data_IF_138199690433
#
_entry.id   IF_138199690433
#
_cell.length_a   1.000
_cell.length_b   1.000
_cell.length_c   1.000
_cell.angle_alpha   90.00
_cell.angle_beta   90.00
_cell.angle_gamma   90.00
#
_symmetry.space_group_name_H-M   'P 1'
#
loop_
_entity.id
_entity.type
_entity.pdbx_description
1 polymer ?
#
# COMPACT_ATOMS: atom_id res chain seq x y z
N UNK A 1 24.42 9.47 -27.22
CA UNK A 1 24.84 10.63 -27.77
C UNK A 1 24.18 11.21 -28.43
N UNK A 2 23.99 10.60 -29.46
CA UNK A 2 22.93 11.54 -30.67
C UNK A 2 21.82 11.99 -30.03
N UNK A 3 21.10 11.30 -28.94
CA UNK A 3 19.75 12.39 -28.47
C UNK A 3 19.74 13.30 -27.84
N UNK A 4 21.28 13.04 -26.99
CA UNK A 4 21.61 14.14 -26.24
C UNK A 4 21.85 15.93 -27.20
N UNK A 5 22.48 15.33 -28.37
CA UNK A 5 22.93 16.83 -28.90
C UNK A 5 22.05 17.11 -30.11
N UNK A 6 20.99 16.13 -29.78
CA UNK A 6 19.37 15.99 -30.78
C UNK A 6 18.52 17.27 -29.94
N UNK A 7 18.69 16.79 -28.68
CA UNK A 7 17.73 17.48 -27.90
C UNK A 7 18.39 19.21 -27.84
N UNK A 8 19.86 19.57 -27.64
CA UNK A 8 20.50 20.82 -27.75
C UNK A 8 20.07 21.17 -28.61
N UNK A 9 20.36 20.49 -29.83
CA UNK A 9 19.81 21.53 -31.55
C UNK A 9 18.52 21.98 -31.28
N UNK A 10 17.72 21.30 -30.80
CA UNK A 10 16.32 21.51 -31.19
C UNK A 10 16.30 22.85 -30.25
N UNK A 11 16.59 22.85 -29.43
CA UNK A 11 16.59 23.62 -28.31
C UNK A 11 16.79 25.29 -28.63
N UNK A 12 17.94 24.73 -29.05
CA UNK A 12 18.66 26.02 -29.66
C UNK A 12 17.90 26.57 -31.07
N UNK A 13 17.51 25.84 -31.64
CA UNK A 13 16.43 26.26 -32.86
C UNK A 13 14.98 27.17 -32.69
N UNK A 14 14.97 27.07 -30.87
CA UNK A 14 13.64 28.05 -30.45
C UNK A 14 14.24 28.91 -29.39
N UNK A 15 15.56 29.35 -29.99
CA UNK A 15 16.80 30.39 -28.74
C UNK A 15 16.98 29.88 -27.46
N UNK A 16 16.98 28.37 -26.73
CA UNK A 16 16.71 28.05 -25.62
C UNK A 16 18.54 27.43 -25.66
N UNK A 17 19.08 28.45 -24.81
CA UNK A 17 21.07 27.73 -24.53
C UNK A 17 20.80 26.62 -24.07
N UNK A 18 21.17 25.20 -23.76
CA UNK A 18 21.51 24.38 -23.00
C UNK A 18 22.71 23.37 -23.26
N UNK A 19 23.44 23.30 -22.01
CA UNK A 19 24.24 22.53 -22.07
C UNK A 19 23.75 20.53 -21.74
N UNK A 20 24.62 19.78 -22.44
CA UNK A 20 24.73 18.38 -22.65
C UNK A 20 24.50 18.15 -20.89
N UNK A 21 24.11 17.58 -20.30
CA UNK A 21 24.57 17.20 -18.80
C UNK A 21 24.70 15.32 -18.75
N UNK A 22 23.99 14.74 -17.43
CA UNK A 22 24.51 12.86 -17.23
C UNK A 22 23.77 12.26 -18.30
N UNK A 23 23.82 11.24 -18.23
CA UNK A 23 23.08 10.39 -19.40
C UNK A 23 22.93 9.47 -18.21
N UNK A 24 22.11 8.97 -17.68
CA UNK A 24 21.23 7.46 -16.90
C UNK A 24 20.63 6.80 -17.64
N UNK A 25 20.72 5.24 -17.81
CA UNK A 25 20.40 4.44 -18.36
C UNK A 25 19.20 3.52 -17.71
N UNK A 26 18.21 3.58 -17.36
CA UNK A 26 17.49 2.23 -16.67
C UNK A 26 17.30 1.47 -17.76
N UNK A 27 16.31 0.30 -17.02
CA UNK A 27 15.81 -0.83 -17.79
C UNK A 27 14.45 -0.64 -18.91
N UNK A 28 13.85 0.61 -18.68
CA UNK A 28 12.51 0.91 -19.70
C UNK A 28 12.89 2.33 -20.10
N UNK A 29 13.54 3.44 -19.35
CA UNK A 29 13.62 4.93 -19.89
C UNK A 29 15.04 5.04 -20.05
N UNK A 30 15.92 5.98 -20.83
CA UNK A 30 17.07 6.69 -20.55
C UNK A 30 16.51 8.19 -20.18
N UNK A 31 17.63 8.68 -19.22
CA UNK A 31 17.13 10.38 -18.52
C UNK A 31 18.41 10.65 -19.18
N UNK A 32 17.73 11.88 -19.97
CA UNK A 32 18.91 12.91 -20.16
C UNK A 32 18.95 14.13 -19.33
N UNK A 33 19.97 14.81 -18.81
CA UNK A 33 20.21 15.56 -18.14
C UNK A 33 20.49 16.87 -18.88
N UNK A 34 20.11 17.71 -19.09
CA UNK A 34 20.57 18.97 -19.49
C UNK A 34 20.39 20.30 -18.92
N UNK A 35 21.64 21.24 -18.95
CA UNK A 35 22.22 22.43 -18.12
C UNK A 35 21.16 23.93 -18.74
N UNK A 36 20.30 24.35 -18.42
CA UNK A 36 19.95 25.45 -19.05
C UNK A 36 20.99 27.14 -19.10
N UNK A 37 21.34 27.87 -19.70
CA UNK A 37 21.73 28.97 -19.21
C UNK A 37 21.26 29.97 -18.34
N UNK A 38 22.11 30.68 -17.64
CA UNK A 38 21.49 31.67 -16.79
C UNK A 38 20.20 32.54 -17.47
N UNK A 39 19.39 32.33 -17.07
CA UNK A 39 18.36 33.33 -17.09
C UNK A 39 17.21 32.61 -18.53
N UNK A 40 17.57 31.41 -18.33
CA UNK A 40 16.72 30.51 -18.82
C UNK A 40 15.56 30.18 -17.84
N UNK A 41 13.90 30.33 -18.59
CA UNK A 41 13.48 29.86 -17.41
C UNK A 41 12.98 28.47 -18.24
N UNK A 42 12.57 27.75 -17.04
CA UNK A 42 12.57 26.23 -17.18
C UNK A 42 11.28 25.44 -18.02
N UNK A 43 10.40 26.62 -17.93
CA UNK A 43 8.64 26.04 -18.12
C UNK A 43 8.95 26.62 -19.84
N UNK A 44 9.95 27.35 -20.21
CA UNK A 44 10.15 27.37 -21.75
C UNK A 44 10.58 26.02 -22.63
N UNK A 45 11.77 25.24 -21.70
CA UNK A 45 11.87 23.88 -21.94
C UNK A 45 10.75 22.80 -22.23
N UNK A 46 9.75 23.05 -20.88
CA UNK A 46 8.79 22.47 -20.68
C UNK A 46 7.80 22.45 -21.76
N UNK A 47 7.50 23.90 -22.19
CA UNK A 47 6.54 24.08 -23.20
C UNK A 47 7.13 23.33 -25.18
N UNK A 48 8.45 23.17 -25.08
CA UNK A 48 8.43 22.62 -26.42
C UNK A 48 8.81 20.93 -26.63
N UNK A 49 8.23 20.27 -25.16
CA UNK A 49 8.28 19.02 -25.13
C UNK A 49 7.60 18.29 -26.30
N UNK A 50 6.60 18.64 -26.99
CA UNK A 50 6.06 18.18 -28.36
C UNK A 50 7.12 18.38 -29.42
N UNK A 51 7.81 19.39 -29.42
CA UNK A 51 9.05 19.58 -30.17
C UNK A 51 10.21 18.51 -30.22
N UNK A 52 10.47 18.49 -28.93
CA UNK A 52 11.52 17.53 -28.58
C UNK A 52 11.14 16.12 -28.90
N UNK A 53 9.89 15.93 -28.16
CA UNK A 53 9.53 14.41 -29.33
C UNK A 53 9.43 13.77 -30.16
N UNK A 54 8.89 14.52 -31.48
CA UNK A 54 9.24 14.74 -32.72
C UNK A 54 10.21 14.56 -32.93
N UNK A 55 11.64 15.82 -32.49
CA UNK A 55 12.91 15.63 -33.13
C UNK A 55 13.36 14.12 -32.56
N UNK A 56 12.96 13.53 -31.42
CA UNK A 56 13.59 12.32 -31.30
C UNK A 56 13.30 11.12 -31.89
N UNK A 57 11.69 11.36 -32.41
CA UNK A 57 10.76 10.31 -32.73
C UNK A 57 10.15 9.17 -32.03
N UNK A 58 10.28 10.12 -30.70
CA UNK A 58 9.54 9.18 -29.50
C UNK A 58 8.26 9.12 -29.46
N UNK A 59 7.60 8.39 -29.27
CA UNK A 59 6.44 7.85 -29.10
C UNK A 59 5.44 8.86 -27.90
N UNK A 60 6.18 9.15 -26.39
CA UNK A 60 6.35 9.98 -25.74
C UNK A 60 7.71 10.02 -24.62
N UNK A 61 7.55 11.82 -24.10
CA UNK A 61 8.62 11.89 -23.06
C UNK A 61 8.03 12.40 -22.07
N UNK A 62 8.83 12.35 -21.39
CA UNK A 62 8.48 13.02 -19.70
C UNK A 62 9.99 14.06 -19.30
N UNK A 63 9.55 15.05 -18.98
CA UNK A 63 10.05 16.01 -18.55
C UNK A 63 10.12 17.06 -17.22
N UNK A 64 11.29 16.60 -16.56
CA UNK A 64 11.40 16.42 -15.01
C UNK A 64 12.09 18.14 -15.35
N UNK A 65 11.75 19.44 -14.56
CA UNK A 65 12.20 20.45 -14.54
C UNK A 65 11.72 21.22 -13.26
N UNK A 66 12.63 21.19 -12.45
CA UNK A 66 13.75 21.28 -12.10
C UNK A 66 13.99 18.85 -11.96
N UNK A 67 15.18 18.68 -11.98
CA UNK A 67 15.63 17.07 -11.76
C UNK A 67 15.61 17.65 -9.78
N UNK A 68 14.98 17.12 -8.95
CA UNK A 68 14.91 17.13 -7.87
C UNK A 68 16.29 16.73 -7.09
N UNK A 69 16.76 17.81 -6.49
CA UNK A 69 18.12 18.21 -5.86
C UNK A 69 19.21 18.53 -6.67
N UNK A 70 18.84 18.92 -8.02
CA UNK A 70 19.84 19.27 -9.00
C UNK A 70 19.07 20.16 -9.63
N UNK A 71 19.80 21.43 -10.23
CA UNK A 71 19.42 22.16 -11.03
C UNK A 71 19.47 22.45 -12.83
N UNK A 72 19.46 21.14 -12.99
CA UNK A 72 18.85 20.37 -14.27
C UNK A 72 17.46 19.92 -14.75
N UNK A 73 17.25 20.43 -16.08
CA UNK A 73 16.40 19.49 -16.39
C UNK A 73 16.39 18.09 -17.20
N UNK A 74 15.58 17.40 -16.59
CA UNK A 74 15.65 15.65 -16.68
C UNK A 74 14.73 15.14 -18.02
N UNK A 75 15.17 15.09 -18.85
CA UNK A 75 14.35 14.55 -20.14
C UNK A 75 14.09 12.69 -20.40
N UNK A 76 13.19 12.29 -20.04
CA UNK A 76 13.40 10.91 -19.93
C UNK A 76 12.77 10.43 -20.84
N UNK A 77 13.01 9.66 -21.95
CA UNK A 77 12.63 9.22 -23.32
C UNK A 77 12.86 7.04 -22.86
N UNK A 78 11.69 7.30 -23.25
CA UNK A 78 11.74 5.29 -23.75
C UNK A 78 12.66 4.54 -24.43
N UNK A 79 13.06 4.01 -23.60
CA UNK A 79 14.09 2.60 -24.89
C UNK A 79 13.55 2.11 -25.50
N UNK A 80 13.81 2.32 -26.99
CA UNK A 80 14.13 1.35 -27.94
C UNK A 80 13.70 -0.47 -28.03
N UNK A 81 14.99 -0.45 -26.84
CA UNK A 81 14.81 -2.20 -26.45
C UNK A 81 14.69 -1.87 -24.75
N UNK A 82 13.52 -2.43 -24.62
CA UNK A 82 13.41 -2.17 -22.62
C UNK A 82 13.68 -3.55 -21.93
N UNK A 83 14.36 -3.63 -21.09
CA UNK A 83 14.90 -4.81 -20.27
C UNK A 83 13.76 -5.08 -19.25
N UNK A 84 13.28 -6.42 -19.49
CA UNK A 84 12.94 -6.91 -18.47
C UNK A 84 12.75 -6.68 -16.87
N UNK A 85 12.32 -5.99 -16.13
CA UNK A 85 12.48 -6.34 -14.65
C UNK A 85 11.90 -7.52 -14.43
N UNK A 86 13.21 -8.26 -13.70
CA UNK A 86 12.60 -9.90 -12.98
C UNK A 86 12.59 -9.82 -11.34
N UNK A 87 11.43 -10.56 -11.06
CA UNK A 87 11.52 -10.32 -9.61
C UNK A 87 12.51 -10.95 -8.99
N UNK A 88 13.22 -11.87 -9.37
CA UNK A 88 14.12 -12.36 -8.64
C UNK A 88 15.67 -11.79 -8.85
N UNK A 89 15.76 -11.10 -9.70
CA UNK A 89 16.57 -9.99 -9.65
C UNK A 89 16.44 -9.19 -8.21
N UNK A 90 15.32 -9.15 -8.43
CA UNK A 90 14.97 -7.95 -7.14
C UNK A 90 15.24 -8.56 -5.76
N UNK A 91 14.56 -9.86 -5.54
CA UNK A 91 14.54 -10.80 -4.50
C UNK A 91 16.22 -11.19 -3.79
N UNK A 92 17.29 -11.31 -4.62
CA UNK A 92 18.69 -11.51 -5.08
C UNK A 92 19.78 -10.57 -4.71
N UNK A 93 18.75 -9.11 -4.91
CA UNK A 93 19.56 -7.96 -4.55
C UNK A 93 20.03 -7.66 -3.59
N UNK A 94 21.27 -7.22 -2.97
CA UNK A 94 21.67 -6.07 -1.79
C UNK A 94 20.82 -5.87 -0.63
N UNK A 95 20.08 -4.72 -1.28
CA UNK A 95 18.86 -4.08 -1.19
C UNK A 95 18.07 -4.70 -0.39
N UNK A 96 17.61 -6.39 -1.07
CA UNK A 96 16.71 -7.26 -0.01
C UNK A 96 17.05 -7.87 0.60
N UNK A 97 18.00 -8.19 0.95
CA UNK A 97 18.77 -9.19 1.36
C UNK A 97 18.92 -8.07 2.93
N UNK A 98 19.53 -6.93 2.84
CA UNK A 98 19.84 -6.12 3.71
C UNK A 98 18.98 -5.23 4.77
N UNK A 99 17.83 -5.28 3.76
CA UNK A 99 16.50 -4.44 4.03
C UNK A 99 16.49 -4.53 5.76
N UNK A 100 15.98 -3.68 6.15
CA UNK A 100 15.76 -3.57 7.88
C UNK A 100 13.87 -3.22 7.91
N UNK A 101 13.29 -3.50 6.72
CA UNK A 101 12.08 -3.27 6.74
C UNK A 101 11.41 -4.04 7.38
N UNK A 102 10.42 -3.72 8.23
CA UNK A 102 9.44 -4.75 8.84
C UNK A 102 8.95 -5.61 8.31
N UNK A 103 8.19 -5.22 6.92
CA UNK A 103 7.42 -5.78 6.23
C UNK A 103 7.77 -5.37 4.44
N UNK A 104 8.28 -6.05 3.72
CA UNK A 104 9.18 -5.59 2.95
C UNK A 104 8.90 -5.89 1.40
N UNK A 105 8.68 -4.94 0.48
CA UNK A 105 7.51 -5.38 -0.83
C UNK A 105 8.85 -4.83 -1.41
N UNK A 106 8.91 -5.39 -2.34
CA UNK A 106 10.07 -5.38 -4.11
C UNK A 106 9.29 -4.89 -4.96
N UNK A 107 8.97 -3.83 -5.30
CA UNK A 107 8.29 -3.28 -5.99
C UNK A 107 8.66 -2.99 -7.41
N UNK A 108 10.14 -2.91 -7.94
CA UNK A 108 10.95 -2.55 -9.31
C UNK A 108 11.89 -2.17 -9.19
N UNK A 109 12.39 -1.51 -9.92
CA UNK A 109 13.56 -0.84 -10.20
C UNK A 109 13.35 0.91 -10.73
N UNK A 110 13.96 1.58 -10.19
CA UNK A 110 13.88 2.95 -10.51
C UNK A 110 14.58 3.42 -11.78
N UNK A 111 14.64 4.64 -12.43
CA UNK A 111 14.79 5.10 -13.70
C UNK A 111 16.37 4.35 -13.70
N UNK A 112 17.38 4.79 -12.15
CA UNK A 112 18.62 3.94 -12.37
C UNK A 112 19.28 3.11 -12.52
N UNK A 113 17.80 1.92 -12.60
CA UNK A 113 18.50 0.32 -12.50
C UNK A 113 18.38 -0.12 -11.17
N UNK A 114 18.26 0.79 -10.31
CA UNK A 114 18.33 0.38 -8.55
C UNK A 114 17.14 -0.29 -8.20
N UNK A 115 17.09 -1.63 -7.49
CA UNK A 115 16.15 -2.29 -6.39
C UNK A 115 15.28 -0.96 -5.58
N UNK A 116 14.13 -0.82 -5.71
CA UNK A 116 13.40 -0.25 -4.54
C UNK A 116 12.17 -0.98 -4.18
N UNK A 117 12.59 -1.28 -2.60
CA UNK A 117 11.78 -1.99 -1.57
C UNK A 117 11.78 -1.11 -0.64
N UNK A 118 10.63 -1.16 -0.65
CA UNK A 118 9.52 -0.28 0.39
C UNK A 118 9.13 -1.02 1.45
N UNK A 119 8.83 -0.46 2.87
CA UNK A 119 8.24 -1.09 4.03
C UNK A 119 6.54 -0.76 4.68
N UNK A 120 6.01 -1.71 3.93
CA UNK A 120 4.49 -1.69 4.29
C UNK A 120 3.81 -1.16 5.42
N UNK A 121 4.71 -1.46 6.27
CA UNK A 121 4.71 -1.11 8.09
C UNK A 121 4.48 0.67 8.15
N UNK A 122 5.46 1.10 6.83
CA UNK A 122 5.67 2.43 7.30
C UNK A 122 4.85 3.10 6.07
N UNK A 123 4.11 2.39 5.23
CA UNK A 123 2.85 2.53 4.27
C UNK A 123 1.84 1.40 4.32
N UNK A 124 1.30 2.53 5.85
CA UNK A 124 0.42 1.21 6.67
C UNK A 124 -0.81 1.16 5.14
N UNK A 125 -1.17 1.58 4.55
CA UNK A 125 -2.15 1.16 3.35
C UNK A 125 -1.69 1.84 1.91
N UNK A 126 -1.50 0.90 0.73
CA UNK A 126 -1.62 1.57 -0.63
C UNK A 126 -2.58 1.54 -1.15
N UNK A 127 -2.93 2.61 -2.14
CA UNK A 127 -4.00 2.73 -3.74
C UNK A 127 -2.68 2.43 -4.45
N UNK A 128 -2.98 1.19 -5.10
CA UNK A 128 -2.45 0.77 -6.84
C UNK A 128 -3.22 1.10 -7.66
N UNK A 129 -3.34 2.15 -8.36
CA UNK A 129 -4.49 2.62 -9.68
C UNK A 129 -3.69 2.88 -10.93
N UNK A 130 -4.00 2.27 -11.95
CA UNK A 130 -3.73 2.84 -13.25
C UNK A 130 -5.09 1.82 -14.24
N UNK A 131 -5.01 2.09 -15.55
CA UNK A 131 -5.96 1.98 -16.23
C UNK A 131 -4.92 0.43 -17.28
N UNK A 132 -6.16 -0.14 -17.55
CA UNK A 132 -6.23 -1.57 -18.44
C UNK A 132 -4.88 -2.10 -19.42
N UNK A 133 -3.81 -3.06 -18.71
CA UNK A 133 -2.94 -2.69 -18.97
C UNK A 133 -1.59 -2.11 -18.71
N UNK A 134 -1.58 -0.80 -17.55
CA UNK A 134 -1.00 -0.45 -17.33
C UNK A 134 0.16 -1.73 -16.10
N UNK A 135 -0.48 -2.46 -15.69
CA UNK A 135 1.02 -3.41 -14.72
C UNK A 135 0.10 -3.57 -13.77
N UNK A 136 -1.04 -2.96 -13.16
CA UNK A 136 -1.87 -2.89 -11.77
C UNK A 136 -1.98 -5.19 -11.16
N UNK A 137 -2.33 -5.58 -12.23
CA UNK A 137 -2.41 -6.95 -11.82
C UNK A 137 -0.83 -7.63 -11.69
N UNK A 138 0.00 -7.28 -12.24
CA UNK A 138 1.63 -7.76 -12.11
C UNK A 138 1.68 -7.20 -10.55
N UNK A 139 1.24 -5.56 -10.66
CA UNK A 139 2.06 -5.13 -9.48
C UNK A 139 1.39 -5.52 -7.78
N UNK A 140 0.17 -6.30 -8.02
CA UNK A 140 -0.22 -6.47 -6.66
C UNK A 140 0.08 -8.49 -6.88
N UNK A 141 0.52 -9.05 -7.80
CA UNK A 141 1.30 -10.21 -8.04
C UNK A 141 2.68 -10.08 -7.11
N UNK A 142 3.47 -8.96 -7.74
CA UNK A 142 4.40 -9.01 -7.06
C UNK A 142 4.70 -8.77 -5.97
N UNK A 143 3.60 -7.77 -5.39
CA UNK A 143 3.83 -7.68 -3.33
C UNK A 143 3.67 -8.73 -2.58
N UNK A 144 2.18 -9.69 -3.28
CA UNK A 144 2.23 -10.92 -3.10
C UNK A 144 3.52 -11.89 -2.85
N UNK A 145 4.15 -11.86 -3.63
CA UNK A 145 5.29 -12.91 -4.19
C UNK A 145 6.22 -12.35 -2.95
N UNK A 146 6.60 -11.21 -2.95
CA UNK A 146 7.28 -10.37 -2.02
C UNK A 146 7.01 -10.88 -0.51
N UNK A 147 5.91 -11.19 -0.06
CA UNK A 147 5.52 -11.27 1.07
C UNK A 147 5.31 -12.58 1.56
N UNK A 148 5.23 -13.42 0.69
CA UNK A 148 5.34 -14.86 0.51
C UNK A 148 6.83 -15.32 1.05
N UNK A 149 7.54 -14.30 0.27
CA UNK A 149 8.88 -15.40 -0.04
C UNK A 149 10.16 -14.83 1.32
N UNK A 150 9.15 -13.79 2.72
CA UNK A 150 9.59 -13.56 3.08
C UNK A 150 8.90 -13.78 4.80
N UNK A 151 7.52 -14.13 4.59
CA UNK A 151 6.76 -14.55 5.84
C UNK A 151 6.10 -15.83 5.09
N UNK A 152 6.14 -16.54 6.85
CA UNK A 152 5.33 -17.49 7.03
C UNK A 152 3.60 -17.69 7.73
N UNK A 153 2.94 -18.42 7.66
CA UNK A 153 1.38 -18.47 7.85
C UNK A 153 1.25 -17.97 9.01
N UNK A 154 1.92 -18.34 9.97
CA UNK A 154 2.08 -17.73 11.33
C UNK A 154 2.65 -16.43 11.58
N UNK A 155 3.29 -15.60 10.43
CA UNK A 155 4.01 -14.35 10.74
C UNK A 155 3.01 -13.04 10.00
N UNK A 156 2.47 -13.89 8.86
CA UNK A 156 1.50 -12.91 8.08
C UNK A 156 0.48 -13.72 7.45
N UNK A 157 -0.87 -13.32 7.46
CA UNK A 157 -2.02 -13.71 7.05
C UNK A 157 -2.50 -13.33 5.99
N UNK A 158 -3.28 -13.47 4.70
CA UNK A 158 -4.16 -12.73 3.94
C UNK A 158 -5.75 -12.91 4.26
N UNK A 159 -6.28 -11.90 3.91
CA UNK A 159 -7.38 -11.53 3.23
C UNK A 159 -7.93 -11.14 1.75
N UNK A 160 -8.19 -12.02 0.69
CA UNK A 160 -8.24 -11.41 -0.25
C UNK A 160 -9.33 -11.45 -1.20
N UNK A 161 -9.45 -10.52 -1.63
CA UNK A 161 -10.83 -10.34 -2.35
C UNK A 161 -10.90 -10.23 -3.74
N UNK A 162 -11.68 -10.50 -4.82
CA UNK A 162 -11.33 -10.34 -6.06
C UNK A 162 -12.79 -10.82 -6.71
N UNK A 163 -13.10 -9.75 -6.85
CA UNK A 163 -15.25 -9.85 -7.32
C UNK A 163 -15.33 -10.35 -8.54
N UNK A 164 -14.31 -10.05 -9.71
CA UNK A 164 -13.77 -10.29 -11.42
C UNK A 164 -13.78 -11.98 -11.08
N UNK A 165 -12.99 -12.63 -10.34
CA UNK A 165 -12.99 -14.19 -10.31
C UNK A 165 -11.23 -14.38 -11.54
N UNK A 166 -10.90 -13.12 -11.41
CA UNK A 166 -9.35 -13.48 -12.43
C UNK A 166 -8.27 -13.50 -11.62
N UNK A 167 -7.71 -12.83 -10.76
CA UNK A 167 -6.10 -12.40 -10.85
C UNK A 167 -5.96 -12.87 -9.62
N UNK A 168 -6.92 -13.21 -8.20
CA UNK A 168 -6.60 -14.28 -7.37
C UNK A 168 -6.93 -15.23 -7.08
N UNK A 169 -7.24 -16.09 -7.56
CA UNK A 169 -7.90 -17.62 -7.72
C UNK A 169 -6.96 -18.81 -7.81
N UNK A 170 -5.92 -18.43 -8.18
CA UNK A 170 -4.59 -19.10 -7.64
C UNK A 170 -4.10 -19.11 -6.23
N UNK A 171 -4.88 -17.94 -5.81
CA UNK A 171 -3.92 -18.03 -3.86
C UNK A 171 -4.72 -18.92 -3.60
N UNK A 172 -5.56 -19.39 -3.63
CA UNK A 172 -6.73 -20.26 -2.88
C UNK A 172 -6.51 -21.21 -1.91
N UNK A 173 -5.19 -22.01 -2.50
CA UNK A 173 -4.30 -22.99 -2.06
C UNK A 173 -3.38 -22.42 -1.08
N UNK A 174 -2.93 -21.32 -0.67
CA UNK A 174 -2.05 -20.88 0.22
C UNK A 174 -2.69 -20.64 1.65
N UNK A 175 -1.89 -21.40 2.71
CA UNK A 175 -1.72 -21.60 3.97
C UNK A 175 -1.95 -20.10 4.69
N UNK A 176 -1.19 -19.04 3.84
CA UNK A 176 -1.57 -17.58 4.74
C UNK A 176 -3.40 -17.40 4.62
N UNK A 177 -3.68 -17.85 3.85
CA UNK A 177 -5.25 -17.31 3.54
C UNK A 177 -5.91 -17.91 5.19
N UNK A 178 -6.52 -16.23 5.65
CA UNK A 178 -7.87 -16.14 6.49
C UNK A 178 -9.20 -16.75 5.83
N UNK A 179 -9.17 -17.13 4.94
CA UNK A 179 -10.78 -17.71 4.26
C UNK A 179 -9.96 -18.04 3.07
N UNK A 180 -11.06 -18.70 2.30
CA UNK A 180 -10.77 -18.50 0.62
C UNK A 180 -11.20 -16.84 0.12
N UNK A 181 -10.06 -17.27 -1.06
CA UNK A 181 -10.39 -15.79 -1.97
C UNK A 181 -12.10 -15.41 -2.06
N UNK A 182 -12.41 -14.44 -1.60
CA UNK A 182 -13.88 -13.85 -1.00
C UNK A 182 -13.98 -13.05 -2.53
N UNK A 183 -14.92 -13.69 -3.38
CA UNK A 183 -15.44 -13.08 -4.58
C UNK A 183 -17.17 -12.94 -4.61
N UNK A 184 -17.82 -13.14 -3.80
CA UNK A 184 -19.03 -13.04 -3.60
C UNK A 184 -19.30 -11.49 -2.91
N UNK A 185 -19.82 -10.34 -3.33
CA UNK A 185 -19.82 -8.87 -3.18
C UNK A 185 -20.79 -8.95 -1.46
N UNK A 186 -21.56 -9.72 -1.24
CA UNK A 186 -22.14 -10.21 0.29
C UNK A 186 -21.27 -10.86 1.08
N UNK A 187 -19.90 -11.48 0.85
CA UNK A 187 -18.99 -12.14 1.60
C UNK A 187 -18.17 -11.34 1.82
N UNK A 188 -18.02 -9.92 0.89
CA UNK A 188 -16.55 -9.15 1.10
C UNK A 188 -17.16 -8.06 2.09
N UNK A 189 -18.62 -7.97 2.30
CA UNK A 189 -18.93 -7.09 3.68
C UNK A 189 -18.63 -7.79 5.06
N UNK A 190 -19.12 -9.27 4.60
CA UNK A 190 -18.37 -9.74 6.03
C UNK A 190 -17.05 -9.99 5.86
N UNK A 191 -16.75 -10.30 5.44
CA UNK A 191 -14.98 -10.33 5.40
C UNK A 191 -14.41 -9.29 5.92
N UNK A 192 -14.69 -7.71 5.14
CA UNK A 192 -14.21 -6.51 5.72
C UNK A 192 -14.82 -6.61 6.89
N UNK A 193 -15.97 -6.80 7.69
CA UNK A 193 -16.47 -6.43 9.09
C UNK A 193 -15.51 -7.34 9.90
N UNK A 194 -15.01 -8.60 9.40
CA UNK A 194 -14.36 -9.39 10.24
C UNK A 194 -13.07 -8.62 10.51
N UNK A 195 -12.31 -8.41 9.40
CA UNK A 195 -10.93 -7.35 9.78
C UNK A 195 -11.39 -6.36 10.89
N UNK A 196 -12.57 -5.64 10.67
CA UNK A 196 -12.50 -4.94 11.59
C UNK A 196 -13.15 -5.32 12.96
N UNK A 197 -13.61 -6.01 13.04
CA UNK A 197 -13.59 -7.14 14.70
C UNK A 197 -12.40 -7.30 15.12
N UNK A 198 -11.55 -7.94 14.24
CA UNK A 198 -10.13 -8.43 14.53
C UNK A 198 -9.76 -7.43 15.19
N UNK A 199 -9.23 -6.23 14.40
CA UNK A 199 -8.37 -5.34 14.47
C UNK A 199 -9.18 -4.84 16.60
N UNK A 200 -10.12 -4.76 16.39
CA UNK A 200 -11.04 -4.16 17.73
C UNK A 200 -10.52 -5.03 19.21
N UNK A 201 -10.61 -6.27 18.58
CA UNK A 201 -10.35 -7.55 19.79
C UNK A 201 -9.01 -7.43 19.82
N UNK A 202 -7.90 -6.95 18.12
CA UNK A 202 -6.64 -6.58 18.96
C UNK A 202 -5.90 -5.57 19.93
N UNK A 203 -6.74 -4.51 19.86
CA UNK A 203 -7.14 -3.56 20.55
C UNK A 203 -7.14 -3.62 22.16
N UNK A 204 -8.26 -4.63 22.25
CA UNK A 204 -8.47 -5.11 23.56
C UNK A 204 -7.48 -5.68 23.93
N UNK A 205 -6.97 -7.00 23.40
CA UNK A 205 -5.78 -7.10 23.84
C UNK A 205 -4.40 -6.55 24.09
N UNK A 206 -4.16 -5.53 23.32
CA UNK A 206 -3.03 -4.96 23.50
C UNK A 206 -3.58 -4.11 24.87
N UNK A 207 -4.34 -3.36 25.07
CA UNK A 207 -5.31 -2.42 26.64
C UNK A 207 -4.38 -3.46 27.98
N UNK A 208 -5.16 -4.88 27.47
CA UNK A 208 -5.06 -6.26 28.86
C UNK A 208 -3.30 -6.27 28.92
N UNK A 209 -2.57 -6.16 27.82
CA UNK A 209 -0.89 -6.47 28.01
C UNK A 209 -0.50 -5.48 28.29
N UNK A 210 -0.64 -4.04 28.36
CA UNK A 210 -0.06 -3.09 28.44
C UNK A 210 0.60 -2.40 27.58
N UNK A 211 0.39 -2.96 26.00
CA UNK A 211 1.44 -2.71 24.73
C UNK A 211 0.43 -1.47 23.98
N UNK A 212 1.43 -0.81 22.96
CA UNK A 212 0.29 -0.13 21.88
C UNK A 212 0.39 -0.25 20.84
N UNK A 213 0.86 -1.54 20.14
CA UNK A 213 0.70 -1.85 18.92
C UNK A 213 1.52 -3.45 18.95
N UNK A 214 1.60 -4.10 17.75
CA UNK A 214 1.74 -5.68 17.33
C UNK A 214 3.12 -5.67 17.82
N UNK A 215 4.19 -5.14 17.38
CA UNK A 215 5.35 -4.94 17.36
C UNK A 215 5.80 -4.98 19.04
N UNK A 216 5.17 -4.22 19.73
CA UNK A 216 5.78 -4.63 21.27
C UNK A 216 5.01 -5.71 21.72
N UNK A 217 3.42 -5.99 21.32
CA UNK A 217 2.57 -7.03 21.67
C UNK A 217 4.02 -8.40 21.14
N UNK A 218 4.75 -8.60 19.83
CA UNK A 218 5.21 -10.10 19.60
C UNK A 218 6.60 -9.84 20.01
N UNK A 219 7.02 -8.57 20.58
CA UNK A 219 8.31 -8.73 21.59
C UNK A 219 8.06 -8.84 22.83
N UNK A 220 7.21 -8.92 23.45
CA UNK A 220 7.30 -8.65 24.93
C UNK A 220 7.47 -10.07 25.19
N UNK A 221 8.33 -10.03 26.90
CA UNK A 221 8.84 -11.31 27.82
C UNK A 221 7.79 -12.42 27.33
N UNK A 222 7.78 -13.21 27.35
CA UNK A 222 6.85 -14.92 27.29
C UNK A 222 6.58 -15.15 29.25
N UNK A 223 5.21 -15.24 29.19
CA UNK A 223 5.02 -15.38 30.78
C UNK A 223 5.15 -14.31 31.88
N UNK A 224 5.37 -12.86 31.27
CA UNK A 224 4.69 -12.09 32.10
C UNK A 224 3.34 -12.18 32.97
N UNK A 225 2.98 -11.63 33.97
CA UNK A 225 1.77 -11.99 34.40
C UNK A 225 0.73 -10.48 33.80
N UNK A 226 -0.06 -10.53 33.12
CA UNK A 226 -0.98 -9.01 33.35
C UNK A 226 -0.66 -8.40 34.07
N UNK A 227 -0.74 -6.91 33.89
CA UNK A 227 -0.40 -6.00 34.99
C UNK A 227 -1.60 -6.34 35.74
N UNK A 228 -1.56 -6.29 36.82
CA UNK A 228 -2.23 -6.23 38.14
C UNK A 228 -3.57 -5.52 37.30
N UNK A 229 -4.84 -5.48 37.78
CA UNK A 229 -5.81 -4.38 37.12
C UNK A 229 -5.31 -3.16 38.02
N UNK A 230 -5.32 -2.14 37.56
CA UNK A 230 -5.77 -0.97 38.53
C UNK A 230 -6.84 -1.17 38.75
N UNK A 231 -6.98 -0.77 40.04
CA UNK A 231 -8.21 -0.82 40.48
C UNK A 231 -9.52 0.04 39.77
N UNK A 232 -10.53 -0.47 39.15
CA UNK A 232 -11.02 0.53 39.08
C UNK A 232 -11.61 1.62 39.83
N UNK A 233 -11.42 2.78 39.68
CA UNK A 233 -12.21 4.01 40.29
C UNK A 233 -13.57 3.47 40.27
N UNK A 234 -14.30 3.31 41.09
CA UNK A 234 -15.36 2.78 41.57
C UNK A 234 -16.69 3.85 40.99
N UNK A 235 -16.99 3.42 39.37
CA UNK A 235 -17.78 4.20 38.76
C UNK A 235 -18.92 3.99 39.46
N UNK A 236 -19.59 5.12 40.28
CA UNK A 236 -20.79 5.26 40.60
C UNK A 236 -21.71 4.63 39.89
N UNK A 237 -22.44 3.16 39.86
CA UNK A 237 -23.32 2.78 39.38
C UNK A 237 -24.35 3.18 39.93
N UNK A 238 -24.87 4.48 38.94
CA UNK A 238 -26.23 4.94 39.46
C UNK A 238 -27.23 4.02 38.36
N UNK A 239 -27.84 3.05 39.24
CA UNK A 239 -29.02 2.68 38.64
C UNK A 239 -30.01 3.20 38.53
N UNK A 240 -30.01 4.42 37.52
CA UNK A 240 -31.53 5.00 37.08
C UNK A 240 -32.09 4.17 36.80
N UNK A 241 -33.41 3.96 37.34
CA UNK A 241 -34.44 3.08 37.14
C UNK A 241 -35.18 4.16 36.19
N UNK A 242 -35.27 4.15 34.72
CA UNK A 242 -35.86 4.77 33.65
C UNK A 242 -37.34 4.05 33.79
N UNK A 243 -38.15 4.73 34.57
CA UNK A 243 -39.71 4.51 34.78
C UNK A 243 -39.82 4.62 33.39
N UNK A 244 -41.34 3.71 32.96
CA UNK A 244 -41.76 4.67 30.91
C UNK A 244 -42.41 5.42 31.23
N UNK A 245 -42.38 6.50 30.58
CA UNK A 245 -43.06 7.46 30.30
C UNK A 245 -43.56 7.43 28.95
N UNK A 246 -44.96 7.54 29.04
CA UNK A 246 -45.63 7.47 27.56
C UNK A 246 -45.00 8.12 26.47
N UNK A 247 -45.38 7.44 25.12
CA UNK A 247 -45.37 7.58 23.84
C UNK A 247 -43.91 7.32 22.79
N UNK A 248 -44.44 5.75 22.37
CA UNK A 248 -43.95 5.25 21.86
C UNK A 248 -42.63 5.98 20.58
N UNK A 249 -42.13 5.34 20.71
CA UNK A 249 -40.68 4.58 19.38
C UNK A 249 -40.31 3.47 20.34
N UNK A 250 -40.77 2.34 20.03
CA UNK A 250 -40.05 0.87 19.71
C UNK A 250 -39.20 0.75 18.82
N UNK A 251 -37.56 1.27 19.51
CA UNK A 251 -36.74 0.83 18.47
C UNK A 251 -36.52 -0.88 18.53
N UNK A 252 -36.90 -1.90 17.65
CA UNK A 252 -36.26 -2.82 18.31
C UNK A 252 -34.72 -3.10 17.75
N UNK A 253 -34.04 -3.27 19.42
CA UNK A 253 -33.03 -3.82 19.52
C UNK A 253 -33.02 -5.03 18.98
N UNK A 254 -32.13 -5.72 18.20
CA UNK A 254 -31.27 -6.39 17.42
C UNK A 254 -30.87 -7.10 18.95
N UNK A 255 -31.23 -8.55 19.15
CA UNK A 255 -30.78 -8.96 20.30
C UNK A 255 -29.30 -9.69 20.27
N UNK A 256 -28.32 -9.43 18.79
CA UNK A 256 -27.19 -9.87 18.84
C UNK A 256 -26.08 -9.26 18.76
N UNK A 257 -26.16 -7.92 19.88
CA UNK A 257 -24.89 -7.58 19.92
C UNK A 257 -23.56 -8.38 21.50
N UNK A 258 -23.77 -9.51 21.41
CA UNK A 258 -22.95 -10.10 22.08
C UNK A 258 -21.47 -9.48 22.38
N UNK A 259 -21.34 -8.61 23.17
CA UNK A 259 -20.31 -7.78 23.67
C UNK A 259 -19.57 -8.95 24.36
N UNK A 260 -18.39 -9.35 23.86
CA UNK A 260 -18.04 -10.66 24.59
C UNK A 260 -17.33 -10.19 25.53
N UNK A 261 -17.91 -10.88 26.51
CA UNK A 261 -17.37 -10.79 28.09
C UNK A 261 -16.26 -10.93 28.41
N UNK A 262 -15.25 -9.73 29.11
CA UNK A 262 -13.66 -9.65 29.48
C UNK A 262 -13.05 -11.06 29.37
N UNK A 263 -13.95 -11.86 30.30
CA UNK A 263 -13.44 -13.22 30.72
C UNK A 263 -13.15 -14.33 28.97
N UNK A 264 -13.88 -13.81 28.00
CA UNK A 264 -12.78 -15.00 26.75
C UNK A 264 -12.18 -14.77 26.08
N UNK A 265 -11.06 -13.46 26.23
CA UNK A 265 -10.46 -13.43 25.25
C UNK A 265 -9.11 -13.88 25.33
N UNK A 266 -8.90 -15.53 25.12
CA UNK A 266 -7.59 -15.79 24.73
C UNK A 266 -6.14 -14.77 24.27
N UNK A 267 -5.28 -14.79 25.01
CA UNK A 267 -4.40 -13.88 24.50
C UNK A 267 -3.20 -14.74 24.11
N UNK A 268 -3.18 -14.83 22.89
CA UNK A 268 -2.04 -15.41 22.28
C UNK A 268 -0.69 -15.09 22.21
N UNK A 269 0.33 -15.89 21.78
CA UNK A 269 1.86 -15.64 21.95
C UNK A 269 2.57 -14.90 21.26
N UNK A 270 1.78 -14.80 20.19
CA UNK A 270 1.95 -13.50 19.14
C UNK A 270 1.01 -13.74 18.19
N UNK A 271 1.06 -12.54 17.58
CA UNK A 271 -0.10 -12.22 16.49
C UNK A 271 0.81 -11.83 14.95
N UNK A 272 -0.01 -12.49 14.55
CA UNK A 272 0.60 -12.17 12.89
C UNK A 272 0.09 -10.80 12.20
N UNK A 273 0.37 -10.07 11.20
CA UNK A 273 0.47 -9.38 10.54
C UNK A 273 -1.07 -10.11 9.13
N UNK A 274 -1.61 -9.12 9.04
CA UNK A 274 -2.81 -9.50 8.00
C UNK A 274 -2.91 -8.32 7.21
N UNK A 275 -3.07 -8.83 5.63
CA UNK A 275 -2.81 -7.91 4.80
C UNK A 275 -4.15 -8.54 4.36
N UNK A 276 -5.14 -7.19 3.95
CA UNK A 276 -5.91 -7.32 3.09
C UNK A 276 -5.37 -6.79 1.71
N UNK A 277 -6.26 -7.71 0.71
CA UNK A 277 -5.81 -7.55 -0.70
C UNK A 277 -7.33 -6.78 -1.24
N UNK A 278 -7.47 -5.82 -1.90
CA UNK A 278 -8.39 -5.57 -3.11
C UNK A 278 -8.19 -5.38 -4.38
N UNK A 279 -8.42 -6.44 -5.13
CA UNK A 279 -8.41 -6.26 -6.32
C UNK A 279 -8.42 -5.20 -7.73
N UNK A 280 -9.66 -5.21 -7.50
CA UNK A 280 -11.01 -4.36 -8.16
C UNK A 280 -11.47 -3.43 -7.14
N UNK A 281 -11.77 -2.26 -6.36
CA UNK A 281 -12.36 -1.50 -5.70
C UNK A 281 -13.33 -0.86 -6.37
N UNK A 282 -13.52 -0.60 -7.23
CA UNK A 282 -14.82 -0.17 -8.43
C UNK A 282 -15.96 -1.05 -8.23
N UNK A 283 -15.73 -2.03 -8.71
CA UNK A 283 -16.70 -3.51 -8.51
C UNK A 283 -17.45 -3.23 -7.07
N UNK A 284 -16.68 -3.18 -6.31
CA UNK A 284 -17.32 -3.29 -5.16
C UNK A 284 -17.95 -2.14 -4.56
N UNK A 285 -17.68 -0.62 -5.15
CA UNK A 285 -18.49 0.19 -4.98
C UNK A 285 -19.86 0.64 -5.66
N UNK A 286 -19.82 -0.26 -6.74
CA UNK A 286 -21.34 -0.48 -7.42
C UNK A 286 -21.99 -0.86 -6.63
N UNK A 287 -21.95 -2.01 -5.59
CA UNK A 287 -22.85 -3.40 -5.32
C UNK A 287 -23.37 -2.60 -4.28
N UNK A 288 -22.02 -2.37 -2.88
CA UNK A 288 -22.05 -1.52 -1.67
C UNK A 288 -21.51 -0.74 -1.33
N UNK A 289 -21.51 0.17 -1.36
CA UNK A 289 -20.55 1.56 -1.75
C UNK A 289 -20.71 2.16 -0.08
N UNK A 290 -21.47 2.39 0.49
CA UNK A 290 -21.55 2.61 2.01
C UNK A 290 -20.77 1.78 2.89
N UNK A 291 -21.27 0.33 2.82
CA UNK A 291 -20.33 -0.76 3.74
C UNK A 291 -18.95 -0.39 3.63
N UNK A 292 -18.37 -0.75 2.19
CA UNK A 292 -17.08 -0.70 1.90
C UNK A 292 -16.57 0.40 1.89
N UNK A 293 -16.90 1.39 1.63
CA UNK A 293 -16.40 2.48 2.26
C UNK A 293 -16.13 2.68 3.91
N UNK A 294 -17.42 2.69 4.41
CA UNK A 294 -17.10 2.89 5.85
C UNK A 294 -16.13 1.98 6.53
N UNK A 295 -16.06 0.26 6.20
CA UNK A 295 -15.26 -0.59 6.20
C UNK A 295 -13.29 0.01 6.18
N UNK A 296 -13.44 0.42 4.99
CA UNK A 296 -12.34 0.57 4.29
C UNK A 296 -11.59 1.85 5.19
N UNK A 297 -12.56 2.93 5.54
CA UNK A 297 -12.10 4.08 6.42
C UNK A 297 -11.74 3.83 7.80
N UNK A 298 -12.55 3.32 8.44
CA UNK A 298 -12.26 2.78 9.72
C UNK A 298 -11.19 1.93 9.68
N UNK A 299 -10.77 0.66 9.09
CA UNK A 299 -9.35 0.10 8.76
C UNK A 299 -7.90 0.78 8.66
N UNK A 300 -8.38 1.70 7.52
CA UNK A 300 -7.16 2.76 7.36
C UNK A 300 -6.77 3.70 8.22
N UNK A 301 -8.14 4.54 9.33
CA UNK A 301 -7.35 5.29 10.56
C UNK A 301 -7.11 4.75 11.37
N UNK A 302 -7.18 3.65 12.07
CA UNK A 302 -7.17 2.63 13.09
C UNK A 302 -6.29 1.27 12.94
N UNK A 303 -5.97 0.33 11.78
CA UNK A 303 -5.41 -0.96 11.78
C UNK A 303 -3.67 -0.69 11.35
N UNK A 304 -3.45 0.33 11.32
CA UNK A 304 -1.79 0.20 11.54
C UNK A 304 -0.80 -0.43 12.99
N UNK A 305 -1.38 0.20 14.08
CA UNK A 305 -0.91 -0.36 15.36
C UNK A 305 -1.25 -1.70 15.32
N UNK A 306 -2.54 -2.35 14.80
CA UNK A 306 -3.50 -3.79 15.26
C UNK A 306 -2.30 -4.28 14.25
N UNK A 307 -1.20 -3.88 13.48
CA UNK A 307 -1.03 -5.13 12.31
C UNK A 307 -1.26 -5.32 10.88
N UNK A 308 -2.84 -4.70 10.90
CA UNK A 308 -3.33 -5.06 9.65
C UNK A 308 -3.28 -3.68 8.67
N UNK A 309 -3.00 -4.44 7.57
CA UNK A 309 -2.76 -3.39 6.18
C UNK A 309 -3.33 -3.68 5.10
N UNK A 310 -3.58 -2.47 4.30
CA UNK A 310 -4.65 -2.86 3.15
C UNK A 310 -4.21 -2.53 2.11
N UNK A 311 -4.00 -3.03 0.99
CA UNK A 311 -4.05 -2.67 -0.73
C UNK A 311 -4.87 -2.74 -1.11
N UNK A 312 -5.29 -1.71 -1.84
CA UNK A 312 -6.75 -1.50 -3.04
C UNK A 312 -6.34 -1.30 -4.39
N UNK A 313 -6.56 -1.69 -5.05
CA UNK A 313 -6.62 -1.44 -6.23
C UNK A 313 -7.64 -1.28 -7.30
#
# INVERSE_FOLDING_TARGET
MGNSRLMVQTLAQFGIEVAPGDITRGPTITRYELHPAPGVKLEKIVALSNNITAALKAERIHILAPVPGKSSVGIEVPNAVRTKVIMRDLLESAEWQGTKARIPLALGKDVYGQPVIADLAEMPHVLIAGSTGSGKSVCINTIIASLLYRFGPDQLRFVMIDPKVVELQQYNALPHLVVPVVTDPKKVILALRWVVNEMEKRYQIFARVGVRNIKAFNERPKGAPAPEKQAELPLLQKKEKIEPGAEGFAVEVDEEIVVPRDEDIVIPDKLSYIVVIIDELADLMLVAPADVEMAIARITQMARAAGIHCIVA
#
